data_IF_587417712863
#
_entry.id   IF_587417712863
#
_cell.length_a   1.000
_cell.length_b   1.000
_cell.length_c   1.000
_cell.angle_alpha   90.00
_cell.angle_beta   90.00
_cell.angle_gamma   90.00
#
_symmetry.space_group_name_H-M   'P 1'
#
loop_
_entity.id
_entity.type
_entity.pdbx_description
1 polymer ?
#
# COMPACT_ATOMS: atom_id res chain seq x y z
N UNK A 1 -4.16 -16.80 53.95
CA UNK A 1 -4.05 -15.20 53.58
C UNK A 1 -4.02 -15.27 52.07
N UNK A 2 -4.75 -14.86 51.15
CA UNK A 2 -4.64 -13.97 49.99
C UNK A 2 -4.01 -13.37 49.52
N UNK A 3 -2.83 -12.80 48.84
CA UNK A 3 -1.96 -12.11 48.92
C UNK A 3 -2.69 -10.68 48.21
N UNK A 4 -2.69 -9.43 48.45
CA UNK A 4 -3.59 -8.47 47.74
C UNK A 4 -3.09 -8.12 46.72
N UNK A 5 -2.02 -8.29 45.90
CA UNK A 5 -1.84 -8.40 44.57
C UNK A 5 -1.90 -8.78 43.78
N UNK A 6 -2.98 -9.80 43.65
CA UNK A 6 -4.14 -10.29 42.58
C UNK A 6 -4.99 -9.64 41.80
N UNK A 7 -5.06 -8.02 42.66
CA UNK A 7 -6.12 -7.00 41.75
C UNK A 7 -5.29 -5.94 40.88
N UNK A 8 -4.16 -5.70 41.00
CA UNK A 8 -3.81 -4.75 40.35
C UNK A 8 -3.18 -4.79 38.96
N UNK A 9 -3.78 -4.22 38.22
CA UNK A 9 -3.35 -4.35 36.59
C UNK A 9 -2.12 -3.66 35.95
N UNK A 10 -1.18 -2.51 36.88
CA UNK A 10 0.00 -2.36 36.61
C UNK A 10 0.38 -2.70 37.78
N UNK A 11 1.92 -3.33 37.53
CA UNK A 11 2.81 -4.09 38.55
C UNK A 11 4.24 -3.98 37.61
N UNK A 12 5.23 -2.99 38.14
CA UNK A 12 7.00 -2.99 37.08
C UNK A 12 6.99 -4.66 37.61
N UNK A 13 7.55 -4.72 36.02
CA UNK A 13 8.34 -5.92 35.77
C UNK A 13 7.85 -7.31 36.44
N UNK A 14 5.95 -6.89 36.49
CA UNK A 14 5.24 -8.88 36.95
C UNK A 14 4.60 -9.35 35.83
N UNK A 15 4.78 -10.58 35.37
CA UNK A 15 3.80 -10.81 34.01
C UNK A 15 2.10 -11.13 34.78
N UNK A 16 1.09 -10.55 33.74
CA UNK A 16 -0.33 -10.38 34.51
C UNK A 16 -0.81 -11.73 34.22
N UNK A 17 -1.39 -12.28 35.17
CA UNK A 17 -2.00 -13.39 34.93
C UNK A 17 -2.58 -13.81 33.52
N UNK A 18 -2.82 -14.90 32.87
CA UNK A 18 -2.94 -15.54 32.17
C UNK A 18 -4.25 -15.33 31.02
N UNK A 19 -5.19 -15.07 31.69
CA UNK A 19 -6.53 -14.11 31.71
C UNK A 19 -6.68 -12.93 31.23
N UNK A 20 -5.89 -12.24 32.00
CA UNK A 20 -5.46 -10.87 31.77
C UNK A 20 -5.01 -10.27 30.44
N UNK A 21 -3.54 -11.20 30.28
CA UNK A 21 -3.18 -11.17 29.52
C UNK A 21 -3.55 -11.35 28.14
N UNK A 22 -4.33 -12.13 28.01
CA UNK A 22 -5.19 -12.97 26.46
C UNK A 22 -6.17 -11.27 26.70
N UNK A 23 -6.82 -10.57 27.44
CA UNK A 23 -7.82 -9.72 27.07
C UNK A 23 -7.31 -8.51 26.93
N UNK A 24 -6.43 -8.17 27.70
CA UNK A 24 -5.45 -6.94 26.77
C UNK A 24 -4.66 -7.59 25.16
N UNK A 25 -3.90 -8.45 25.23
CA UNK A 25 -4.00 -8.51 23.95
C UNK A 25 -5.74 -8.69 23.22
N UNK A 26 -6.26 -9.12 23.02
CA UNK A 26 -8.14 -8.83 22.39
C UNK A 26 -8.23 -7.60 22.28
N UNK A 27 -7.79 -7.14 23.47
CA UNK A 27 -8.23 -5.47 23.16
C UNK A 27 -7.01 -4.72 22.45
N UNK A 28 -5.78 -5.00 22.22
CA UNK A 28 -5.35 -4.28 21.52
C UNK A 28 -5.17 -4.17 20.37
N UNK A 29 -6.26 -5.23 19.29
CA UNK A 29 -7.20 -5.31 18.07
C UNK A 29 -8.15 -4.89 18.31
N UNK A 30 -8.96 -5.32 19.17
CA UNK A 30 -10.30 -4.49 19.42
C UNK A 30 -10.37 -3.12 19.29
N UNK A 31 -10.05 -2.98 20.25
CA UNK A 31 -9.87 -1.30 20.41
C UNK A 31 -9.34 -0.56 19.20
N UNK A 32 -8.47 -0.55 18.37
CA UNK A 32 -8.35 0.37 16.99
C UNK A 32 -9.79 -0.02 15.91
N UNK A 33 -10.22 -1.02 15.95
CA UNK A 33 -11.25 -1.79 15.54
C UNK A 33 -12.67 -1.02 15.38
N UNK A 34 -12.60 -0.78 16.84
CA UNK A 34 -14.29 -0.19 17.41
C UNK A 34 -13.96 1.49 17.30
N UNK A 35 -12.77 1.96 17.34
CA UNK A 35 -12.30 3.30 16.84
C UNK A 35 -12.69 3.74 15.44
N UNK A 36 -11.70 2.54 14.71
CA UNK A 36 -12.53 2.69 13.21
C UNK A 36 -13.86 2.92 13.08
N UNK A 37 -14.80 1.65 13.69
CA UNK A 37 -15.59 1.48 13.08
C UNK A 37 -16.54 2.69 13.98
N UNK A 38 -16.55 3.55 15.02
CA UNK A 38 -16.84 4.73 15.50
C UNK A 38 -17.04 5.97 14.48
N UNK A 39 -15.56 6.18 14.31
CA UNK A 39 -15.54 6.90 13.29
C UNK A 39 -15.94 6.46 11.84
N UNK A 40 -16.02 5.60 11.23
CA UNK A 40 -16.55 5.08 9.72
C UNK A 40 -17.98 5.39 10.00
N UNK A 41 -18.76 5.01 11.10
CA UNK A 41 -20.64 4.71 10.97
C UNK A 41 -20.61 6.09 11.81
N UNK A 42 -20.19 7.16 12.47
CA UNK A 42 -20.24 8.17 12.94
C UNK A 42 -21.09 9.25 12.41
N UNK A 43 -22.16 10.27 12.75
CA UNK A 43 -22.62 10.94 12.02
C UNK A 43 -22.28 12.43 11.82
N UNK A 44 -21.31 12.76 11.91
CA UNK A 44 -20.30 13.53 11.37
C UNK A 44 -20.14 13.45 9.81
N UNK A 45 -19.97 12.70 9.43
CA UNK A 45 -19.52 12.41 8.23
C UNK A 45 -21.10 12.47 7.62
N UNK A 46 -21.10 13.75 6.45
CA UNK A 46 -22.14 14.14 5.45
C UNK A 46 -21.98 14.19 4.29
N UNK A 47 -22.66 13.40 2.98
CA UNK A 47 -22.88 13.33 1.98
C UNK A 47 -21.28 13.28 1.22
N UNK A 48 -21.28 11.95 0.82
CA UNK A 48 -20.26 12.41 -0.97
C UNK A 48 -21.30 12.14 -2.27
N UNK A 49 -20.60 12.80 -2.96
CA UNK A 49 -21.06 12.73 -4.20
C UNK A 49 -20.05 11.67 -5.32
N UNK A 50 -21.10 10.80 -5.92
CA UNK A 50 -20.90 9.98 -6.93
C UNK A 50 -20.40 10.94 -7.87
N UNK A 51 -19.80 10.58 -8.72
CA UNK A 51 -19.74 11.42 -10.27
C UNK A 51 -19.83 10.20 -11.15
N UNK A 52 -21.29 11.07 -11.91
CA UNK A 52 -21.55 10.35 -13.05
C UNK A 52 -21.52 10.64 -13.98
N UNK A 53 -20.88 11.95 -14.53
CA UNK A 53 -20.54 12.84 -15.56
C UNK A 53 -19.02 13.09 -15.15
N UNK A 54 -17.59 12.81 -15.57
CA UNK A 54 -16.92 13.97 -15.26
C UNK A 54 -16.89 14.37 -16.51
N UNK A 55 -15.93 15.73 -15.85
CA UNK A 55 -15.14 16.34 -17.37
C UNK A 55 -13.48 16.45 -16.61
N UNK A 56 -12.47 17.25 -17.66
CA UNK A 56 -11.33 17.53 -17.20
C UNK A 56 -11.17 18.71 -17.61
N UNK A 57 -10.41 19.70 -16.64
CA UNK A 57 -9.95 20.90 -16.07
C UNK A 57 -8.22 20.42 -15.80
N UNK A 58 -7.66 21.72 -16.82
CA UNK A 58 -6.38 21.67 -16.57
C UNK A 58 -5.93 22.36 -14.92
N UNK A 59 -6.91 23.11 -14.54
CA UNK A 59 -6.86 23.15 -13.31
C UNK A 59 -6.55 22.60 -12.05
N UNK A 60 -7.51 21.48 -12.17
CA UNK A 60 -7.06 20.26 -11.12
C UNK A 60 -6.29 18.89 -11.87
N UNK A 61 -5.63 18.98 -10.98
CA UNK A 61 -4.61 18.05 -11.19
C UNK A 61 -4.59 16.71 -11.21
N UNK A 62 -5.95 16.24 -11.13
CA UNK A 62 -6.45 15.12 -10.01
C UNK A 62 -7.13 14.61 -11.55
N UNK A 63 -7.05 13.15 -12.18
CA UNK A 63 -8.14 12.85 -12.98
C UNK A 63 -9.01 11.99 -12.45
N UNK A 64 -10.31 13.05 -12.04
CA UNK A 64 -11.38 12.14 -11.52
C UNK A 64 -11.93 11.10 -12.81
N UNK A 65 -12.61 10.05 -12.39
CA UNK A 65 -13.69 9.33 -13.30
C UNK A 65 -14.68 9.08 -12.50
N UNK A 66 -15.76 8.16 -13.86
CA UNK A 66 -17.80 7.97 -13.45
C UNK A 66 -17.27 6.94 -12.03
N UNK A 67 -18.16 6.94 -11.48
CA UNK A 67 -17.64 6.68 -10.31
C UNK A 67 -17.06 6.85 -9.21
N UNK A 68 -16.09 7.99 -9.15
CA UNK A 68 -15.62 8.00 -7.89
C UNK A 68 -16.63 8.95 -7.12
N UNK A 69 -16.07 9.04 -5.52
CA UNK A 69 -16.63 9.82 -4.44
C UNK A 69 -15.64 10.58 -4.13
N UNK A 70 -16.45 11.82 -4.11
CA UNK A 70 -16.16 13.04 -3.94
C UNK A 70 -16.53 13.67 -2.50
N UNK A 71 -15.27 14.31 -2.10
CA UNK A 71 -16.18 15.48 -0.49
C UNK A 71 -16.99 16.32 -1.40
N UNK A 72 -18.00 16.84 -0.56
CA UNK A 72 -18.25 18.43 -0.64
C UNK A 72 -17.44 19.48 -1.37
N UNK A 73 -16.34 19.66 -0.66
CA UNK A 73 -15.10 20.64 -1.16
C UNK A 73 -14.42 20.45 -2.21
N UNK A 74 -13.70 18.82 -2.73
CA UNK A 74 -13.01 18.90 -3.55
C UNK A 74 -14.72 18.89 -4.84
N UNK A 75 -15.58 17.94 -5.02
CA UNK A 75 -16.39 18.34 -5.68
C UNK A 75 -16.75 20.18 -5.74
N UNK A 76 -16.59 21.42 -4.97
CA UNK A 76 -17.28 22.29 -5.40
C UNK A 76 -15.84 23.21 -6.18
N UNK A 77 -14.66 22.44 -6.35
CA UNK A 77 -13.38 22.96 -6.66
C UNK A 77 -13.06 22.39 -8.22
N UNK A 78 -13.62 21.25 -8.52
CA UNK A 78 -13.52 20.67 -9.43
C UNK A 78 -14.84 21.42 -10.65
N UNK A 79 -16.10 21.66 -9.87
CA UNK A 79 -17.03 22.15 -10.73
C UNK A 79 -16.75 23.73 -11.47
N UNK A 80 -16.04 24.07 -10.07
CA UNK A 80 -15.52 25.64 -10.45
C UNK A 80 -14.27 25.97 -11.52
N UNK A 81 -13.80 24.91 -11.60
CA UNK A 81 -12.58 24.74 -12.07
C UNK A 81 -13.10 24.50 -14.01
N UNK A 82 -13.94 24.00 -13.91
CA UNK A 82 -14.99 23.53 -15.44
C UNK A 82 -15.37 24.73 -15.96
N UNK A 83 -16.43 25.43 -14.90
CA UNK A 83 -16.93 26.64 -15.58
C UNK A 83 -16.06 27.52 -15.42
N UNK A 84 -15.00 28.12 -15.18
CA UNK A 84 -14.06 29.15 -15.10
C UNK A 84 -13.43 28.59 -16.92
N UNK A 85 -13.01 27.71 -17.10
CA UNK A 85 -12.58 27.00 -18.06
C UNK A 85 -13.61 27.34 -19.31
N UNK A 86 -14.86 27.49 -19.33
CA UNK A 86 -16.15 27.11 -20.02
C UNK A 86 -16.20 28.85 -19.73
N UNK A 87 -15.75 29.67 -18.96
CA UNK A 87 -16.49 30.92 -19.04
C UNK A 87 -15.11 31.51 -19.50
N UNK A 88 -13.88 31.12 -19.73
CA UNK A 88 -12.82 31.76 -20.62
C UNK A 88 -12.76 31.28 -21.98
N UNK A 89 -13.34 30.60 -22.41
CA UNK A 89 -13.83 29.98 -23.95
C UNK A 89 -15.05 30.75 -24.50
N UNK A 90 -16.01 30.82 -23.88
CA UNK A 90 -16.90 31.82 -23.82
C UNK A 90 -16.82 33.39 -23.78
N UNK A 91 -16.42 33.75 -23.04
CA UNK A 91 -15.41 35.51 -22.95
C UNK A 91 -14.53 35.59 -24.35
N UNK A 92 -14.06 34.68 -24.34
CA UNK A 92 -13.20 34.71 -25.89
C UNK A 92 -13.45 34.82 -27.13
N UNK A 93 -14.39 33.92 -27.03
CA UNK A 93 -15.80 33.78 -28.48
C UNK A 93 -17.13 35.65 -28.48
N UNK A 94 -17.01 35.68 -27.62
CA UNK A 94 -17.81 36.99 -27.35
C UNK A 94 -16.65 38.16 -27.85
N UNK A 95 -15.57 38.00 -26.96
CA UNK A 95 -14.30 39.03 -27.95
C UNK A 95 -14.07 38.75 -29.36
N UNK A 96 -14.02 38.01 -30.17
CA UNK A 96 -14.10 37.72 -31.29
C UNK A 96 -12.70 37.60 -31.84
N UNK A 97 -12.18 36.54 -30.42
CA UNK A 97 -11.10 36.27 -30.35
C UNK A 97 -10.83 34.84 -29.54
N UNK A 98 -11.85 33.75 -30.73
CA UNK A 98 -11.78 32.27 -29.98
C UNK A 98 -10.56 31.76 -29.39
N UNK A 99 -10.72 30.52 -28.50
CA UNK A 99 -9.53 30.26 -28.15
C UNK A 99 -9.27 29.26 -29.12
N UNK A 100 -8.40 28.42 -29.18
CA UNK A 100 -7.56 27.31 -30.30
C UNK A 100 -8.35 26.11 -29.67
N UNK A 101 -8.75 25.48 -30.79
CA UNK A 101 -8.91 24.15 -29.94
C UNK A 101 -8.43 22.98 -31.48
N UNK A 102 -8.18 21.97 -31.09
CA UNK A 102 -7.32 21.08 -31.71
C UNK A 102 -8.15 20.18 -31.81
N UNK A 103 -8.57 18.85 -33.01
CA UNK A 103 -9.51 18.56 -33.12
C UNK A 103 -9.18 16.84 -31.93
N UNK A 104 -7.69 16.93 -31.49
CA UNK A 104 -7.86 15.50 -30.11
C UNK A 104 -8.28 16.39 -29.02
N UNK A 105 -8.04 17.46 -29.01
CA UNK A 105 -9.17 18.12 -27.74
C UNK A 105 -10.16 17.91 -27.23
N UNK A 106 -10.87 18.53 -28.89
CA UNK A 106 -12.75 18.45 -29.30
C UNK A 106 -13.42 16.98 -29.10
N UNK A 107 -12.94 16.35 -29.41
CA UNK A 107 -13.01 14.53 -29.69
C UNK A 107 -12.37 14.24 -28.30
N UNK A 108 -11.95 14.52 -27.65
CA UNK A 108 -11.77 14.35 -25.84
C UNK A 108 -13.23 15.18 -24.90
N UNK A 109 -13.66 16.20 -25.54
CA UNK A 109 -14.88 16.91 -24.78
C UNK A 109 -16.13 16.30 -25.33
N UNK A 110 -15.94 15.38 -26.64
CA UNK A 110 -17.62 14.86 -26.99
C UNK A 110 -17.49 13.57 -26.30
N UNK A 111 -16.15 12.68 -25.70
CA UNK A 111 -16.22 11.81 -24.82
C UNK A 111 -16.72 11.29 -24.01
N UNK A 112 -16.91 12.85 -23.25
CA UNK A 112 -17.33 13.06 -21.89
C UNK A 112 -19.20 12.41 -21.90
N UNK A 113 -19.95 12.76 -22.56
CA UNK A 113 -21.12 12.47 -22.67
C UNK A 113 -21.07 10.77 -22.90
N UNK A 114 -20.12 9.68 -22.95
CA UNK A 114 -19.83 8.29 -23.17
C UNK A 114 -20.73 7.36 -22.25
N UNK A 115 -20.34 7.83 -20.44
CA UNK A 115 -20.75 7.61 -19.62
C UNK A 115 -22.34 7.82 -19.56
N UNK A 116 -22.52 8.62 -19.54
CA UNK A 116 -24.29 8.77 -19.37
C UNK A 116 -25.14 8.26 -20.50
N UNK A 117 -24.79 8.68 -21.91
CA UNK A 117 -25.24 7.63 -22.97
C UNK A 117 -25.43 6.04 -22.90
N UNK A 118 -24.41 5.66 -22.26
CA UNK A 118 -24.34 4.11 -21.92
C UNK A 118 -25.03 3.71 -20.83
N UNK A 119 -25.08 4.45 -19.60
CA UNK A 119 -26.28 4.84 -18.76
C UNK A 119 -27.99 4.83 -19.37
N UNK A 120 -27.85 5.69 -20.13
CA UNK A 120 -29.31 5.82 -20.81
C UNK A 120 -29.32 4.54 -22.10
N UNK A 121 -28.20 3.62 -22.11
CA UNK A 121 -28.66 2.61 -23.63
C UNK A 121 -28.54 3.70 -24.62
N UNK A 122 -27.96 4.85 -24.89
CA UNK A 122 -27.77 5.27 -26.48
C UNK A 122 -26.69 4.69 -26.79
N UNK A 123 -25.26 4.65 -26.36
CA UNK A 123 -24.29 3.79 -26.64
C UNK A 123 -24.05 2.69 -25.91
N UNK A 124 -22.97 2.08 -26.28
CA UNK A 124 -22.54 0.81 -25.75
C UNK A 124 -21.04 1.28 -25.19
N UNK A 125 -20.50 0.17 -24.30
CA UNK A 125 -19.23 0.46 -23.80
C UNK A 125 -18.47 0.34 -24.74
N UNK A 126 -18.15 -0.66 -25.33
CA UNK A 126 -17.71 -0.16 -26.66
C UNK A 126 -17.56 0.38 -27.68
N UNK A 127 -18.15 1.33 -27.90
CA UNK A 127 -18.52 2.42 -28.94
C UNK A 127 -17.31 4.00 -28.08
N UNK A 128 -16.91 3.61 -27.11
CA UNK A 128 -16.30 4.69 -26.04
C UNK A 128 -15.22 5.56 -27.09
N UNK A 129 -14.94 4.87 -28.11
CA UNK A 129 -13.88 5.23 -29.34
C UNK A 129 -14.39 5.77 -30.21
N UNK A 130 -15.77 5.16 -30.60
CA UNK A 130 -16.43 5.97 -32.05
C UNK A 130 -16.52 6.95 -31.99
N UNK A 131 -16.27 7.66 -32.71
CA UNK A 131 -16.21 9.34 -32.88
C UNK A 131 -17.06 9.72 -33.51
N UNK A 132 -18.12 8.95 -34.73
CA UNK A 132 -19.19 8.90 -35.11
C UNK A 132 -20.47 8.96 -34.78
N UNK A 133 -20.45 8.40 -33.91
CA UNK A 133 -21.66 7.02 -32.86
C UNK A 133 -21.86 8.51 -31.81
N UNK A 134 -20.69 9.00 -30.91
CA UNK A 134 -20.20 10.32 -29.96
C UNK A 134 -21.21 11.48 -30.57
N UNK A 135 -20.54 11.58 -31.86
CA UNK A 135 -21.15 12.46 -32.64
C UNK A 135 -22.29 12.56 -32.70
N UNK A 136 -23.35 11.83 -33.25
CA UNK A 136 -24.92 11.24 -33.63
C UNK A 136 -25.21 11.39 -32.53
N UNK A 137 -25.18 11.09 -31.07
CA UNK A 137 -25.37 10.94 -30.41
C UNK A 137 -25.83 12.64 -29.47
N UNK A 138 -24.62 13.19 -29.80
CA UNK A 138 -24.88 14.70 -29.32
C UNK A 138 -25.27 15.14 -30.01
N UNK A 139 -25.92 15.41 -31.75
CA UNK A 139 -26.59 16.14 -32.39
C UNK A 139 -28.20 15.88 -32.00
N UNK A 140 -28.39 14.06 -31.68
CA UNK A 140 -29.87 13.93 -31.44
C UNK A 140 -30.07 14.53 -29.83
N UNK A 141 -29.40 14.68 -29.21
CA UNK A 141 -29.35 15.22 -27.55
C UNK A 141 -29.59 16.59 -28.22
N UNK A 142 -28.68 17.23 -29.10
CA UNK A 142 -29.00 18.82 -29.15
C UNK A 142 -30.84 19.34 -30.25
N UNK A 143 -31.12 17.90 -30.54
CA UNK A 143 -32.67 18.16 -31.66
C UNK A 143 -33.46 17.58 -30.47
N UNK A 144 -33.42 16.96 -29.37
CA UNK A 144 -34.28 16.40 -28.27
C UNK A 144 -34.80 14.92 -28.96
N UNK A 145 -34.31 14.42 -29.72
CA UNK A 145 -34.95 13.07 -30.09
C UNK A 145 -34.86 12.30 -28.80
N UNK A 146 -33.20 12.57 -28.54
CA UNK A 146 -33.19 11.78 -27.34
C UNK A 146 -33.90 12.34 -25.60
N UNK A 147 -34.21 11.34 -25.28
CA UNK A 147 -34.64 11.46 -24.26
C UNK A 147 -34.10 11.20 -23.20
N UNK A 148 -33.52 11.13 -22.08
CA UNK A 148 -32.57 10.76 -20.95
C UNK A 148 -33.91 9.83 -19.88
N UNK A 149 -33.80 8.58 -19.62
CA UNK A 149 -34.51 8.17 -19.19
C UNK A 149 -33.07 7.17 -17.43
N UNK A 150 -32.74 7.05 -17.68
CA UNK A 150 -31.89 6.63 -16.39
C UNK A 150 -30.69 7.76 -15.45
N UNK A 151 -30.56 8.61 -16.19
CA UNK A 151 -29.63 9.87 -15.33
C UNK A 151 -29.86 11.07 -16.54
N UNK A 152 -30.46 11.73 -15.81
CA UNK A 152 -31.28 12.97 -16.52
C UNK A 152 -30.12 14.37 -16.46
N UNK A 153 -29.61 14.71 -17.61
CA UNK A 153 -28.68 15.38 -17.84
C UNK A 153 -28.89 16.87 -17.05
N UNK A 154 -28.05 17.90 -16.76
CA UNK A 154 -28.99 19.55 -15.72
C UNK A 154 -28.80 19.85 -17.36
N UNK A 155 -29.90 21.14 -16.97
CA UNK A 155 -30.34 22.30 -18.39
C UNK A 155 -28.92 22.82 -18.09
N UNK A 156 -28.12 23.25 -18.04
CA UNK A 156 -26.73 23.79 -18.10
C UNK A 156 -25.72 22.81 -19.18
N UNK A 157 -25.60 21.62 -18.99
CA UNK A 157 -25.11 20.78 -19.85
C UNK A 157 -25.97 20.22 -20.94
N UNK A 158 -27.45 20.25 -20.79
CA UNK A 158 -28.40 20.30 -22.43
C UNK A 158 -27.68 21.55 -23.28
N UNK A 159 -27.45 23.02 -22.33
CA UNK A 159 -27.28 24.16 -23.01
C UNK A 159 -26.05 24.05 -23.60
N UNK A 160 -25.09 23.49 -23.12
CA UNK A 160 -23.74 23.31 -23.48
C UNK A 160 -23.72 22.55 -25.08
N UNK A 161 -24.53 21.10 -24.80
CA UNK A 161 -24.37 20.67 -26.20
C UNK A 161 -24.87 20.94 -27.26
N UNK A 162 -26.28 21.69 -26.82
CA UNK A 162 -26.90 22.94 -28.03
C UNK A 162 -25.57 23.65 -28.84
N UNK A 163 -24.99 23.99 -27.91
CA UNK A 163 -24.19 25.27 -28.21
C UNK A 163 -22.94 24.33 -29.04
N UNK A 164 -22.31 23.15 -28.32
CA UNK A 164 -21.37 22.33 -29.47
C UNK A 164 -22.25 21.72 -30.57
N UNK A 165 -23.20 21.70 -30.43
CA UNK A 165 -23.78 21.10 -31.81
C UNK A 165 -23.66 22.02 -32.55
N UNK A 166 -24.35 23.14 -32.76
CA UNK A 166 -24.56 24.77 -33.92
C UNK A 166 -22.50 24.40 -34.09
N UNK A 167 -21.83 24.35 -33.32
CA UNK A 167 -20.35 24.51 -34.08
C UNK A 167 -19.92 23.03 -34.86
N UNK A 168 -20.46 21.81 -34.30
CA UNK A 168 -20.38 20.33 -35.38
C UNK A 168 -20.93 20.62 -36.28
N UNK A 169 -21.96 21.66 -36.41
CA UNK A 169 -23.03 21.31 -37.53
C UNK A 169 -22.03 22.05 -38.76
N UNK A 170 -21.46 23.80 -38.21
CA UNK A 170 -20.66 24.84 -38.74
C UNK A 170 -19.74 24.06 -39.86
N UNK A 171 -19.10 23.06 -38.34
CA UNK A 171 -17.60 22.26 -39.43
C UNK A 171 -17.78 21.07 -40.18
N UNK A 172 -18.95 20.72 -40.40
CA UNK A 172 -19.92 19.47 -41.39
C UNK A 172 -18.70 18.13 -40.65
N UNK A 173 -18.12 17.83 -41.53
CA UNK A 173 -17.47 16.26 -41.60
C UNK A 173 -15.69 16.39 -40.38
N UNK A 174 -15.66 17.53 -40.52
CA UNK A 174 -14.22 17.65 -39.73
C UNK A 174 -14.44 18.51 -38.30
N UNK A 175 -13.27 18.55 -37.46
CA UNK A 175 -13.83 19.60 -36.55
C UNK A 175 -13.35 21.00 -35.49
N UNK A 176 -14.13 21.34 -35.32
CA UNK A 176 -14.11 22.81 -35.07
C UNK A 176 -13.09 23.19 -34.73
N UNK A 177 -12.34 24.45 -35.47
CA UNK A 177 -10.74 25.05 -35.15
C UNK A 177 -10.85 25.86 -34.00
N UNK A 178 -12.04 25.89 -32.94
CA UNK A 178 -11.87 26.62 -31.68
C UNK A 178 -12.51 25.27 -30.72
N UNK A 179 -12.13 25.76 -29.65
CA UNK A 179 -12.86 24.41 -28.41
C UNK A 179 -13.71 24.72 -28.04
N UNK A 180 -14.15 23.47 -28.23
CA UNK A 180 -15.35 23.36 -27.62
C UNK A 180 -16.10 23.39 -25.63
N UNK A 181 -16.88 23.61 -25.46
CA UNK A 181 -17.18 23.76 -24.47
C UNK A 181 -17.40 22.40 -23.45
N UNK A 182 -16.82 22.30 -22.53
CA UNK A 182 -16.72 21.29 -21.28
C UNK A 182 -17.90 20.57 -20.73
N UNK A 183 -18.57 19.67 -20.51
CA UNK A 183 -19.72 19.13 -20.42
C UNK A 183 -19.58 19.81 -18.13
N UNK A 184 -19.89 20.24 -18.23
CA UNK A 184 -20.37 20.41 -16.33
C UNK A 184 -20.30 18.95 -15.76
N UNK A 185 -19.14 18.85 -14.44
CA UNK A 185 -19.45 17.33 -13.79
C UNK A 185 -20.89 16.99 -13.16
N UNK A 186 -21.62 16.21 -13.42
CA UNK A 186 -22.73 15.66 -13.07
C UNK A 186 -22.70 14.50 -11.48
N UNK A 187 -22.88 14.66 -10.78
CA UNK A 187 -23.19 14.00 -9.69
C UNK A 187 -24.74 13.68 -9.00
N UNK A 188 -24.49 12.01 -7.96
CA UNK A 188 -25.85 11.95 -7.71
C UNK A 188 -25.28 11.79 -5.98
N UNK A 189 -25.74 12.32 -5.27
CA UNK A 189 -25.62 12.22 -3.57
C UNK A 189 -25.79 11.04 -3.42
N UNK A 190 -25.36 10.67 -2.27
CA UNK A 190 -24.90 9.27 -2.00
C UNK A 190 -25.18 9.84 -0.17
N UNK A 191 -25.71 9.15 0.49
CA UNK A 191 -25.98 9.56 2.22
C UNK A 191 -24.63 8.18 2.23
N UNK A 192 -23.78 9.68 2.93
CA UNK A 192 -22.93 9.41 3.73
C UNK A 192 -22.40 7.61 3.81
N UNK A 193 -21.00 7.56 3.23
CA UNK A 193 -20.17 6.80 3.65
C UNK A 193 -19.22 7.82 3.93
N UNK A 194 -18.24 8.07 5.02
CA UNK A 194 -16.95 8.55 4.82
C UNK A 194 -16.23 8.53 3.12
N UNK A 195 -15.77 9.36 2.54
CA UNK A 195 -15.23 9.47 1.26
C UNK A 195 -13.74 8.05 1.89
N UNK A 196 -13.22 9.18 3.17
CA UNK A 196 -11.79 8.88 3.27
C UNK A 196 -11.45 7.94 4.40
N UNK A 197 -12.69 7.27 5.05
CA UNK A 197 -12.58 6.68 6.20
C UNK A 197 -13.68 5.24 5.90
N UNK A 198 -13.36 4.78 4.88
CA UNK A 198 -14.24 3.32 4.74
C UNK A 198 -14.58 2.53 5.61
N UNK A 199 -16.05 2.52 6.15
CA UNK A 199 -16.08 0.82 7.21
C UNK A 199 -15.17 -0.07 7.14
N UNK A 200 -15.09 -0.75 7.94
CA UNK A 200 -14.07 -2.46 7.75
C UNK A 200 -14.98 -3.22 7.19
N UNK A 201 -15.98 -3.03 7.51
CA UNK A 201 -16.92 -4.33 6.54
C UNK A 201 -16.54 -4.21 5.02
N UNK A 202 -16.96 -2.97 4.19
CA UNK A 202 -16.63 -2.97 3.20
C UNK A 202 -15.34 -2.86 2.62
N UNK A 203 -13.99 -2.93 3.73
CA UNK A 203 -13.02 -2.92 3.26
C UNK A 203 -12.67 -4.58 2.83
N UNK A 204 -13.32 -5.46 4.37
CA UNK A 204 -13.13 -6.91 4.18
C UNK A 204 -13.70 -7.17 2.73
N UNK A 205 -14.73 -7.07 2.11
CA UNK A 205 -15.75 -7.39 1.08
C UNK A 205 -14.85 -7.36 -0.07
N UNK A 206 -14.39 -5.74 -0.30
CA UNK A 206 -13.55 -5.41 -1.01
C UNK A 206 -12.30 -6.41 -1.36
N UNK A 207 -11.64 -6.65 -0.29
CA UNK A 207 -10.43 -7.32 0.10
C UNK A 207 -11.04 -9.10 -0.54
N UNK A 208 -12.06 -9.41 -0.29
CA UNK A 208 -12.03 -11.10 -0.75
C UNK A 208 -12.92 -10.93 -2.26
N UNK A 209 -13.39 -9.77 -2.44
CA UNK A 209 -13.65 -9.42 -4.21
C UNK A 209 -12.37 -9.39 -4.50
N UNK A 210 -10.95 -8.78 -4.45
CA UNK A 210 -9.91 -8.20 -5.19
C UNK A 210 -9.25 -9.83 -5.29
N UNK A 211 -9.51 -10.62 -4.01
CA UNK A 211 -9.19 -11.95 -4.07
C UNK A 211 -9.86 -12.65 -4.70
N UNK A 212 -10.43 -12.82 -4.81
CA UNK A 212 -11.61 -13.68 -5.50
C UNK A 212 -12.15 -13.77 -6.98
N UNK A 213 -12.23 -12.39 -6.94
CA UNK A 213 -13.05 -12.00 -8.63
C UNK A 213 -11.77 -11.99 -9.94
N UNK A 214 -10.63 -11.69 -9.04
CA UNK A 214 -9.41 -12.49 -10.41
C UNK A 214 -9.57 -11.02 -11.27
N UNK A 215 -10.32 -9.47 -10.96
CA UNK A 215 -10.18 -8.65 -11.88
C UNK A 215 -9.63 -7.66 -11.04
N UNK A 216 -9.14 -6.85 -10.89
CA UNK A 216 -8.54 -5.53 -10.29
C UNK A 216 -9.16 -4.52 -11.76
N UNK A 217 -10.41 -3.47 -11.35
CA UNK A 217 -11.03 -3.00 -12.16
C UNK A 217 -10.43 -1.59 -12.72
N UNK A 218 -9.13 -2.15 -12.68
CA UNK A 218 -8.23 -0.65 -13.59
C UNK A 218 -8.79 0.06 -14.74
N UNK A 219 -9.16 1.13 -14.55
CA UNK A 219 -9.75 2.03 -15.63
C UNK A 219 -9.04 2.42 -17.23
N UNK A 220 -7.80 1.63 -17.26
CA UNK A 220 -6.92 2.13 -18.31
C UNK A 220 -7.04 1.03 -19.34
N UNK A 221 -7.39 0.93 -20.34
CA UNK A 221 -7.97 0.06 -21.11
C UNK A 221 -6.65 -0.33 -22.21
N UNK A 222 -5.51 -0.38 -21.83
CA UNK A 222 -4.31 -0.91 -22.44
C UNK A 222 -2.76 -1.10 -21.72
N UNK A 223 -3.44 -1.81 -19.80
CA UNK A 223 -2.57 -1.86 -19.30
C UNK A 223 -3.16 -3.67 -19.23
N UNK A 224 -1.94 -4.80 -19.05
CA UNK A 224 -2.07 -6.54 -18.54
C UNK A 224 -2.72 -6.43 -17.12
N UNK A 225 -4.19 -6.66 -17.18
CA UNK A 225 -4.92 -6.42 -15.83
C UNK A 225 -4.64 -7.61 -14.95
N UNK A 226 -3.47 -6.93 -14.11
CA UNK A 226 -3.00 -7.77 -12.87
C UNK A 226 -3.84 -8.05 -11.80
N UNK A 227 -4.00 -9.19 -11.43
CA UNK A 227 -4.82 -9.60 -10.18
C UNK A 227 -4.43 -8.62 -8.75
N UNK A 228 -5.34 -8.35 -7.96
CA UNK A 228 -4.70 -8.32 -6.45
C UNK A 228 -3.14 -9.51 -6.40
N UNK A 229 -3.88 -10.47 -6.83
CA UNK A 229 -2.21 -11.59 -6.25
C UNK A 229 -1.49 -11.50 -6.75
N UNK A 230 -1.42 -11.06 -8.13
CA UNK A 230 -0.40 -11.04 -8.81
C UNK A 230 0.43 -9.89 -8.57
N UNK A 231 0.04 -8.25 -7.90
CA UNK A 231 0.62 -7.50 -7.56
C UNK A 231 1.18 -7.95 -6.50
N UNK A 232 0.86 -8.53 -5.11
CA UNK A 232 1.26 -8.62 -4.11
C UNK A 232 2.73 -9.93 -4.53
N UNK A 233 2.30 -10.65 -5.64
CA UNK A 233 3.36 -11.62 -5.71
C UNK A 233 4.47 -10.84 -6.29
N UNK A 234 4.56 -9.66 -6.74
CA UNK A 234 5.33 -8.76 -7.41
C UNK A 234 6.27 -8.46 -5.95
N UNK A 235 5.52 -7.77 -5.34
CA UNK A 235 5.75 -7.04 -4.27
C UNK A 235 6.76 -8.09 -3.28
N UNK A 236 5.93 -8.67 -3.08
CA UNK A 236 6.96 -10.18 -2.34
C UNK A 236 8.00 -10.25 -2.96
N UNK A 237 7.88 -10.48 -4.45
CA UNK A 237 9.64 -10.86 -4.92
C UNK A 237 10.53 -10.21 -4.74
N UNK A 238 9.82 -8.31 -4.78
CA UNK A 238 10.94 -7.23 -4.68
C UNK A 238 11.86 -7.15 -3.39
N UNK A 239 10.19 -7.42 -2.21
CA UNK A 239 11.57 -7.26 -0.94
C UNK A 239 12.42 -8.38 -0.55
N UNK A 240 11.98 -9.52 -0.86
CA UNK A 240 12.82 -11.00 -0.52
C UNK A 240 13.95 -10.93 -1.58
N UNK A 241 14.04 -10.61 -2.79
CA UNK A 241 15.41 -10.07 -3.33
C UNK A 241 15.94 -9.04 -2.61
N UNK A 242 15.60 -7.58 -2.49
CA UNK A 242 16.36 -6.82 -2.29
C UNK A 242 16.58 -6.46 -0.69
N UNK A 243 16.02 -7.73 0.32
CA UNK A 243 16.29 -7.64 1.55
C UNK A 243 17.32 -8.85 1.17
N UNK A 244 17.46 -9.98 0.73
CA UNK A 244 18.74 -11.11 0.64
C UNK A 244 19.80 -10.27 0.36
N UNK A 245 19.68 -9.72 -0.96
CA UNK A 245 20.54 -9.39 -1.24
C UNK A 245 21.41 -7.65 -0.51
N UNK A 246 21.14 -7.43 0.55
CA UNK A 246 21.38 -6.67 1.37
C UNK A 246 22.10 -7.53 2.55
N UNK A 247 21.15 -9.01 2.95
CA UNK A 247 21.69 -9.30 4.15
C UNK A 247 23.09 -10.09 3.75
N UNK A 248 23.08 -10.48 2.37
CA UNK A 248 24.16 -11.66 1.83
C UNK A 248 25.79 -10.21 2.06
N UNK A 249 25.26 -9.05 1.94
CA UNK A 249 26.52 -7.99 1.76
C UNK A 249 26.50 -7.63 3.40
N UNK A 250 25.45 -7.87 4.29
CA UNK A 250 25.74 -7.12 5.47
C UNK A 250 26.11 -7.51 6.57
N UNK A 251 26.14 -9.01 6.16
CA UNK A 251 26.53 -10.18 7.01
C UNK A 251 27.99 -9.90 7.07
N UNK A 252 28.97 -10.42 6.58
CA UNK A 252 30.15 -10.30 5.80
C UNK A 252 31.03 -8.98 7.11
N UNK A 253 30.42 -7.79 6.16
CA UNK A 253 30.84 -6.56 6.53
C UNK A 253 30.38 -6.34 7.92
N UNK A 254 29.23 -6.64 8.83
CA UNK A 254 28.87 -6.32 9.65
C UNK A 254 29.46 -6.81 11.00
N UNK A 255 29.72 -8.56 10.73
CA UNK A 255 30.72 -9.59 11.50
C UNK A 255 32.02 -8.64 10.93
N UNK A 256 32.43 -8.37 10.34
CA UNK A 256 34.09 -8.09 10.09
C UNK A 256 33.97 -6.73 11.17
N UNK A 257 33.17 -5.99 10.79
CA UNK A 257 33.61 -4.86 12.03
C UNK A 257 33.32 -4.86 13.24
N UNK A 258 32.68 -5.53 13.48
CA UNK A 258 32.39 -5.82 14.84
C UNK A 258 33.05 -6.83 16.06
N UNK A 259 33.68 -7.77 14.88
CA UNK A 259 35.07 -8.30 15.55
C UNK A 259 36.44 -7.58 15.59
N UNK A 260 36.73 -6.94 14.29
CA UNK A 260 37.98 -6.01 14.33
C UNK A 260 37.82 -4.83 14.49
N UNK A 261 38.49 -3.85 14.98
CA UNK A 261 38.63 -2.36 15.00
C UNK A 261 38.94 -1.54 14.22
N UNK A 262 40.05 -2.09 13.52
CA UNK A 262 40.24 -1.12 12.15
C UNK A 262 39.20 -1.66 11.35
N UNK A 263 38.07 -2.67 11.35
CA UNK A 263 37.27 -2.79 10.05
C UNK A 263 36.14 -1.84 10.46
N UNK A 264 36.23 -1.70 12.01
CA UNK A 264 34.78 -1.22 12.37
C UNK A 264 35.39 0.58 12.22
N UNK A 265 36.34 0.97 12.40
CA UNK A 265 36.85 2.37 11.93
C UNK A 265 37.19 3.39 10.89
N UNK A 266 36.77 1.94 9.67
CA UNK A 266 36.99 2.20 8.15
C UNK A 266 35.28 2.28 8.02
N UNK A 267 34.68 1.05 8.44
CA UNK A 267 33.07 0.92 7.57
C UNK A 267 32.35 1.73 8.31
N UNK A 268 32.04 1.80 10.03
CA UNK A 268 31.07 2.17 10.30
C UNK A 268 31.30 4.24 10.05
N UNK A 269 32.37 4.58 10.03
CA UNK A 269 31.61 5.90 9.27
C UNK A 269 31.55 5.88 7.95
N UNK A 270 31.44 5.72 7.01
CA UNK A 270 31.03 5.48 6.13
C UNK A 270 29.55 4.89 5.90
N UNK A 271 29.39 3.99 6.25
CA UNK A 271 28.12 3.82 6.11
C UNK A 271 26.74 4.50 7.18
N UNK A 272 27.08 4.89 8.74
CA UNK A 272 27.06 5.80 9.09
C UNK A 272 26.25 7.28 7.85
N UNK A 273 27.61 8.07 7.69
CA UNK A 273 27.15 8.79 6.70
C UNK A 273 26.09 8.44 5.21
N UNK A 274 25.95 7.27 4.61
CA UNK A 274 25.05 6.75 4.03
C UNK A 274 23.89 6.64 4.84
N UNK A 275 23.42 6.47 5.99
CA UNK A 275 22.35 6.00 6.59
C UNK A 275 21.72 7.28 6.77
N UNK A 276 22.30 8.40 6.40
CA UNK A 276 21.27 9.45 6.59
C UNK A 276 21.16 10.06 5.12
N UNK A 277 21.74 9.38 3.79
CA UNK A 277 21.11 9.90 2.61
C UNK A 277 19.69 9.11 2.58
N UNK A 278 18.57 9.67 2.21
CA UNK A 278 17.46 9.34 1.73
C UNK A 278 17.43 8.27 0.67
N UNK A 279 17.56 7.24 0.56
CA UNK A 279 17.30 5.79 -0.25
C UNK A 279 16.53 6.56 -1.38
N UNK A 280 15.54 6.86 -1.40
CA UNK A 280 14.16 7.63 -2.39
C UNK A 280 14.88 8.54 -3.18
N UNK A 281 15.99 9.33 -2.38
CA UNK A 281 16.95 10.15 -3.53
C UNK A 281 17.59 9.82 -5.00
N UNK A 282 18.44 7.98 -4.46
CA UNK A 282 18.65 7.78 -5.59
C UNK A 282 17.90 6.87 -7.00
N UNK A 283 16.43 6.90 -6.51
CA UNK A 283 15.50 6.57 -7.64
C UNK A 283 15.87 6.61 -8.87
N UNK A 284 15.76 8.22 -9.18
CA UNK A 284 16.32 8.13 -10.69
C UNK A 284 17.13 7.90 -11.71
N UNK A 285 18.32 8.09 -10.40
CA UNK A 285 19.70 7.43 -10.58
C UNK A 285 19.61 5.91 -10.78
N UNK A 286 18.93 5.03 -10.20
CA UNK A 286 18.56 4.04 -10.38
C UNK A 286 17.74 3.47 -11.44
N UNK A 287 16.97 4.18 -11.28
CA UNK A 287 16.24 3.97 -12.90
C UNK A 287 17.09 4.46 -14.22
N UNK A 288 17.68 5.30 -14.12
CA UNK A 288 18.79 5.18 -15.33
C UNK A 288 19.63 4.15 -15.04
N UNK A 289 19.89 3.56 -14.59
CA UNK A 289 21.23 2.42 -14.51
C UNK A 289 20.23 1.04 -14.60
N UNK A 290 19.02 0.71 -14.15
CA UNK A 290 18.68 -0.69 -14.43
C UNK A 290 17.69 -0.43 -15.16
N UNK A 291 17.34 0.60 -16.12
CA UNK A 291 16.03 0.61 -16.49
C UNK A 291 13.86 1.59 -15.19
N UNK A 292 13.54 1.05 -16.26
CA UNK A 292 12.19 0.52 -15.21
C UNK A 292 11.51 -0.63 -14.69
N UNK A 293 12.05 -1.31 -14.94
CA UNK A 293 11.25 -2.72 -14.47
C UNK A 293 12.09 -2.96 -12.45
N UNK A 294 12.07 -4.50 -12.32
CA UNK A 294 12.19 -4.73 -10.99
C UNK A 294 13.78 -4.07 -10.58
N UNK A 295 14.50 -4.02 -11.41
CA UNK A 295 16.07 -3.77 -11.16
C UNK A 295 15.97 -2.50 -10.06
N UNK A 296 15.92 -1.48 -10.28
CA UNK A 296 15.58 -0.23 -9.31
C UNK A 296 14.81 -0.55 -7.90
N UNK A 297 13.89 -1.14 -7.70
CA UNK A 297 12.72 -1.66 -6.22
C UNK A 297 13.72 -2.58 -5.95
N UNK A 298 14.08 -3.17 -6.15
CA UNK A 298 15.37 -3.90 -5.33
C UNK A 298 16.84 -3.56 -5.27
N UNK A 299 17.41 -2.48 -5.58
CA UNK A 299 18.33 -1.82 -5.45
C UNK A 299 17.92 -0.70 -4.39
N UNK A 300 16.57 -0.40 -4.72
CA UNK A 300 16.22 0.81 -3.44
C UNK A 300 15.96 0.12 -1.69
N UNK A 301 15.34 -1.19 -1.95
CA UNK A 301 15.31 -1.96 -0.70
C UNK A 301 16.14 -2.30 -0.17
N UNK A 302 17.27 -2.89 -0.99
CA UNK A 302 18.73 -3.06 -0.63
C UNK A 302 19.43 -1.53 -0.28
N UNK A 303 19.78 -0.40 -0.91
CA UNK A 303 20.36 0.86 -0.58
C UNK A 303 19.27 1.06 0.75
N UNK A 304 18.07 0.78 0.95
CA UNK A 304 17.35 1.64 2.08
C UNK A 304 17.73 0.25 3.35
N UNK A 305 18.26 -0.80 3.30
CA UNK A 305 18.36 -1.89 4.08
C UNK A 305 19.98 -1.83 4.10
N UNK A 306 20.33 -1.45 4.02
CA UNK A 306 21.78 -1.96 4.12
C UNK A 306 22.66 -1.46 4.84
N UNK A 307 22.67 -0.21 4.94
CA UNK A 307 23.69 0.89 6.05
C UNK A 307 22.94 0.51 7.62
N UNK A 308 21.54 0.19 7.81
CA UNK A 308 20.69 -0.34 9.10
C UNK A 308 21.70 -1.52 9.41
N UNK A 309 21.42 -2.65 8.62
CA UNK A 309 21.60 -3.85 8.84
C UNK A 309 23.27 -3.82 8.79
N UNK A 310 24.36 -3.38 8.68
CA UNK A 310 25.51 -3.51 8.74
C UNK A 310 25.84 -3.00 10.22
N UNK A 311 25.33 -1.87 10.44
CA UNK A 311 25.54 -1.17 11.92
C UNK A 311 25.25 -2.13 12.94
N UNK A 312 23.67 -2.33 12.68
CA UNK A 312 22.99 -3.41 13.90
C UNK A 312 24.09 -5.16 13.73
N UNK A 313 24.67 -5.38 12.84
CA UNK A 313 24.97 -6.90 13.20
C UNK A 313 26.67 -6.50 13.20
N UNK A 314 27.05 -5.51 13.35
CA UNK A 314 28.14 -5.17 13.89
C UNK A 314 28.21 -4.73 15.62
N UNK A 315 26.60 -4.21 15.70
CA UNK A 315 26.46 -3.67 17.19
C UNK A 315 26.25 -5.61 18.01
N UNK A 316 25.48 -6.54 17.16
CA UNK A 316 25.50 -7.58 17.66
C UNK A 316 26.37 -8.50 18.25
N UNK A 317 27.22 -8.37 17.36
CA UNK A 317 28.53 -9.14 17.03
C UNK A 317 29.42 -8.67 17.95
N UNK A 318 29.45 -7.47 18.70
CA UNK A 318 30.80 -6.79 19.71
C UNK A 318 29.91 -6.91 21.31
N UNK A 319 28.32 -7.55 21.14
CA UNK A 319 27.77 -7.94 22.05
C UNK A 319 27.82 -9.74 22.78
N UNK A 320 28.95 -10.00 21.99
CA UNK A 320 29.25 -11.34 21.66
C UNK A 320 29.96 -11.62 23.39
N UNK A 321 29.63 -12.38 24.61
CA UNK A 321 30.52 -12.22 25.70
C UNK A 321 32.69 -12.24 25.42
N UNK A 322 33.19 -11.51 25.41
CA UNK A 322 34.53 -11.23 25.32
C UNK A 322 35.24 -12.68 26.20
N UNK A 323 34.57 -13.39 27.44
CA UNK A 323 35.23 -14.65 27.87
C UNK A 323 35.51 -15.56 27.07
N UNK A 324 34.26 -15.78 26.10
CA UNK A 324 34.65 -16.66 25.01
C UNK A 324 35.85 -16.43 24.09
N UNK A 325 35.78 -15.09 23.59
CA UNK A 325 37.08 -14.81 22.70
C UNK A 325 37.82 -15.77 23.64
N UNK A 326 38.08 -14.80 25.00
CA UNK A 326 39.55 -14.81 25.89
C UNK A 326 40.16 -16.65 25.80
N UNK A 327 38.72 -17.08 26.02
CA UNK A 327 38.92 -18.48 26.39
C UNK A 327 39.19 -19.28 25.00
N UNK A 328 38.78 -18.99 23.91
CA UNK A 328 39.13 -19.70 22.69
C UNK A 328 40.47 -19.39 22.08
N UNK A 329 41.23 -17.96 22.30
CA UNK A 329 42.33 -17.38 22.46
C UNK A 329 43.29 -18.04 22.63
N UNK A 330 43.26 -18.62 24.39
CA UNK A 330 44.11 -19.56 25.44
C UNK A 330 43.87 -20.33 24.91
N UNK A 331 43.04 -21.55 24.21
CA UNK A 331 43.01 -22.43 23.42
C UNK A 331 43.75 -22.68 21.94
N UNK A 332 44.65 -21.48 21.72
CA UNK A 332 45.28 -21.39 20.68
C UNK A 332 44.31 -21.19 19.09
N UNK A 333 42.95 -20.60 19.56
CA UNK A 333 42.47 -20.76 18.23
C UNK A 333 42.94 -19.31 17.36
N UNK A 334 42.79 -19.47 15.69
CA UNK A 334 43.39 -18.60 15.42
C UNK A 334 42.33 -17.90 14.46
N UNK A 335 42.54 -16.46 13.79
CA UNK A 335 41.90 -15.57 13.37
C UNK A 335 40.27 -16.06 12.82
N UNK A 336 40.93 -16.64 11.84
CA UNK A 336 39.29 -17.67 10.83
C UNK A 336 38.66 -18.57 12.19
N UNK A 337 39.36 -19.36 13.08
CA UNK A 337 38.26 -19.98 13.95
C UNK A 337 38.06 -19.74 14.67
N UNK A 338 38.26 -18.59 15.62
CA UNK A 338 37.70 -17.03 16.18
C UNK A 338 36.43 -16.64 15.48
N UNK A 339 36.15 -16.37 13.95
CA UNK A 339 35.12 -15.98 13.54
C UNK A 339 34.42 -16.95 13.20
N UNK A 340 34.86 -18.27 12.75
CA UNK A 340 33.98 -19.47 12.14
C UNK A 340 33.54 -20.22 13.16
N UNK A 341 33.98 -20.49 14.16
CA UNK A 341 33.70 -21.07 15.03
C UNK A 341 33.21 -20.78 16.79
N UNK A 342 33.20 -19.43 16.97
CA UNK A 342 32.86 -19.02 18.40
C UNK A 342 32.08 -17.94 17.96
N UNK A 343 32.70 -16.78 17.08
CA UNK A 343 31.81 -15.49 17.01
C UNK A 343 30.54 -15.64 16.27
N UNK A 344 30.87 -16.02 14.92
CA UNK A 344 29.16 -16.71 14.48
C UNK A 344 28.24 -17.86 15.04
N UNK A 345 28.59 -18.43 15.27
CA UNK A 345 27.55 -19.34 15.99
C UNK A 345 27.53 -18.42 17.39
N UNK A 346 28.17 -18.17 17.87
CA UNK A 346 27.74 -17.36 19.36
C UNK A 346 26.65 -16.17 19.02
N UNK A 347 26.69 -15.07 17.72
CA UNK A 347 25.52 -14.38 17.72
C UNK A 347 24.71 -15.09 16.70
N UNK A 348 24.88 -16.14 16.27
CA UNK A 348 23.75 -16.44 15.14
C UNK A 348 22.04 -16.51 15.78
N UNK A 349 22.07 -16.77 17.16
CA UNK A 349 20.25 -15.88 17.73
C UNK A 349 19.88 -14.75 17.60
N UNK A 350 20.63 -14.35 18.46
CA UNK A 350 20.67 -12.44 18.23
C UNK A 350 21.11 -12.00 16.66
N UNK A 351 21.16 -12.47 15.96
CA UNK A 351 21.48 -11.95 14.45
C UNK A 351 20.39 -12.34 14.16
N UNK A 352 19.79 -13.73 13.89
CA UNK A 352 17.87 -13.73 13.81
C UNK A 352 17.16 -13.09 14.33
N UNK A 353 17.28 -12.52 15.32
CA UNK A 353 15.98 -11.40 15.79
C UNK A 353 15.96 -10.31 15.17
N UNK A 354 17.92 -9.82 14.62
CA UNK A 354 18.14 -8.42 14.46
C UNK A 354 18.15 -8.45 12.52
N UNK A 355 17.63 -9.99 12.07
CA UNK A 355 17.21 -9.93 10.93
C UNK A 355 15.71 -9.97 10.45
N UNK A 356 15.14 -10.17 11.64
CA UNK A 356 13.39 -10.39 11.50
C UNK A 356 13.10 -8.94 11.85
N UNK A 357 13.99 -8.28 12.28
CA UNK A 357 13.21 -6.62 12.84
C UNK A 357 13.74 -5.62 11.30
N UNK A 358 15.02 -6.21 11.12
CA UNK A 358 15.67 -5.15 9.84
C UNK A 358 14.35 -6.09 8.60
N UNK A 359 14.04 -6.97 8.24
CA UNK A 359 12.91 -7.13 7.37
C UNK A 359 11.41 -6.80 7.19
N UNK A 360 11.27 -6.31 9.34
CA UNK A 360 10.25 -5.70 9.11
C UNK A 360 10.30 -4.05 9.22
N UNK A 361 11.24 -3.69 8.78
CA UNK A 361 11.46 -2.18 8.29
C UNK A 361 11.90 -2.18 6.42
N UNK A 362 12.16 -3.16 5.60
CA UNK A 362 12.23 -3.33 4.37
C UNK A 362 11.24 -3.10 3.83
N UNK A 363 9.96 -3.76 4.48
CA UNK A 363 8.39 -3.39 3.90
C UNK A 363 8.49 -1.44 3.36
N UNK A 364 9.06 -0.77 4.69
CA UNK A 364 8.89 0.57 4.27
C UNK A 364 9.71 1.23 3.06
N UNK A 365 10.61 0.48 2.71
CA UNK A 365 11.69 0.26 1.63
C UNK A 365 10.71 -0.12 0.38
N UNK A 366 10.05 -0.66 0.55
CA UNK A 366 9.19 -1.57 -1.05
C UNK A 366 8.09 -0.91 -0.86
N UNK A 367 7.39 0.06 -0.23
CA UNK A 367 6.31 0.97 -0.39
C UNK A 367 6.79 1.94 -1.22
N UNK A 368 7.89 2.20 -0.47
CA UNK A 368 8.76 3.70 -1.12
C UNK A 368 9.00 3.63 -2.70
N UNK A 369 9.57 2.23 -2.87
CA UNK A 369 10.44 1.46 -4.30
C UNK A 369 8.96 1.94 -5.01
N UNK A 370 8.34 0.91 -4.70
CA UNK A 370 7.00 1.11 -5.73
C UNK A 370 6.05 2.02 -6.00
N UNK A 371 6.52 3.79 -5.21
CA UNK A 371 5.65 4.50 -5.47
C UNK A 371 6.44 5.60 -6.35
N UNK A 372 7.70 5.00 -6.59
CA UNK A 372 8.61 5.99 -7.23
C UNK A 372 8.36 5.92 -8.67
N UNK A 373 7.12 5.58 -9.06
CA UNK A 373 6.67 5.33 -10.57
C UNK A 373 6.64 4.22 -11.62
N UNK A 374 7.14 3.17 -10.44
CA UNK A 374 7.04 1.61 -11.25
C UNK A 374 5.62 1.32 -10.82
N UNK A 375 4.88 0.99 -12.25
CA UNK A 375 3.70 0.68 -12.39
C UNK A 375 3.53 -1.01 -12.27
N UNK A 376 4.29 -1.18 -10.97
CA UNK A 376 3.92 -2.52 -10.39
C UNK A 376 4.20 -2.72 -8.66
N UNK A 377 3.27 -4.02 -8.36
CA UNK A 377 3.27 -3.84 -6.96
C UNK A 377 2.05 -2.99 -6.19
N UNK A 378 1.96 -3.47 -4.88
CA UNK A 378 0.45 -3.23 -4.29
C UNK A 378 0.80 -2.11 -3.98
N UNK A 379 1.68 -1.17 -4.02
CA UNK A 379 1.69 0.57 -3.38
C UNK A 379 1.56 1.55 -4.76
N UNK A 380 1.48 0.87 -5.70
CA UNK A 380 0.60 1.36 -7.17
C UNK A 380 -0.62 1.47 -6.99
N UNK A 381 -1.30 0.49 -6.48
CA UNK A 381 -2.22 0.33 -6.50
C UNK A 381 -3.10 1.32 -5.55
N UNK A 382 -2.79 1.89 -3.65
CA UNK A 382 -2.50 2.87 -3.44
C UNK A 382 -2.29 4.10 -4.38
N UNK A 383 -1.29 4.55 -5.12
CA UNK A 383 -0.89 5.66 -5.52
C UNK A 383 -2.06 6.37 -6.45
N UNK A 384 -2.60 4.98 -7.42
CA UNK A 384 -3.66 5.42 -8.67
C UNK A 384 -4.97 5.61 -7.67
N UNK A 385 -5.64 4.58 -7.19
CA UNK A 385 -6.37 4.62 -7.02
C UNK A 385 -6.83 5.70 -5.25
N UNK A 386 -5.84 5.59 -4.75
CA UNK A 386 -5.57 6.93 -4.29
C UNK A 386 -6.21 8.29 -4.48
N UNK A 387 -5.40 8.79 -5.43
CA UNK A 387 -5.65 9.92 -6.06
C UNK A 387 -7.09 10.25 -6.87
N UNK A 388 -7.94 9.17 -7.13
CA UNK A 388 -9.49 8.38 -7.43
C UNK A 388 -9.92 8.85 -6.61
N UNK A 389 -9.92 8.87 -5.53
CA UNK A 389 -10.50 8.59 -4.31
C UNK A 389 -11.09 7.25 -3.68
N UNK A 390 -10.90 6.24 -4.85
CA UNK A 390 -11.07 4.79 -4.52
C UNK A 390 -10.51 4.38 -3.38
N UNK A 391 -10.83 4.30 -2.03
CA UNK A 391 -10.51 4.35 -0.90
C UNK A 391 -10.93 2.80 -0.18
N UNK A 392 -11.85 2.03 -1.55
CA UNK A 392 -12.32 0.96 -1.44
C UNK A 392 -11.55 -0.28 -1.83
N UNK A 393 -10.84 0.07 -2.57
CA UNK A 393 -9.34 -0.50 -3.11
C UNK A 393 -8.22 -0.55 -2.68
N UNK A 394 -8.04 1.12 -2.08
CA UNK A 394 -6.69 0.99 -1.58
C UNK A 394 -6.90 0.46 0.26
N UNK A 395 -7.72 0.83 0.90
CA UNK A 395 -7.65 0.19 2.00
C UNK A 395 -7.56 -1.41 1.99
N UNK A 396 -7.82 -2.41 1.15
CA UNK A 396 -7.83 -3.77 1.03
C UNK A 396 -5.74 -4.37 0.74
N UNK A 397 -5.53 -3.00 -0.18
CA UNK A 397 -4.28 -3.04 -0.70
C UNK A 397 -3.17 -2.86 0.86
N UNK A 398 -3.78 -1.53 1.72
CA UNK A 398 -2.88 -1.31 2.86
C UNK A 398 -3.22 -2.86 3.95
N UNK A 399 -3.87 -3.08 3.81
CA UNK A 399 -4.04 -4.27 5.17
C UNK A 399 -3.32 -5.52 4.40
N UNK A 400 -3.38 -5.81 3.33
CA UNK A 400 -2.79 -6.67 2.76
C UNK A 400 -0.91 -6.83 3.20
N UNK A 401 -0.71 -5.56 3.02
CA UNK A 401 0.87 -4.76 3.32
C UNK A 401 1.42 -5.46 4.88
N UNK A 402 -0.24 -4.88 5.70
CA UNK A 402 0.31 -4.83 7.07
C UNK A 402 0.12 -6.57 7.51
N UNK A 403 -0.92 -7.22 6.98
CA UNK A 403 -1.10 -8.53 7.50
C UNK A 403 0.56 -9.24 6.69
N UNK A 404 0.86 -9.01 5.75
CA UNK A 404 1.62 -9.73 5.24
C UNK A 404 3.00 -9.54 6.41
N UNK A 405 3.16 -8.68 6.23
CA UNK A 405 4.49 -8.07 7.52
C UNK A 405 3.90 -8.68 8.89
N UNK A 406 3.22 -8.95 9.41
CA UNK A 406 2.46 -9.59 10.30
C UNK A 406 2.77 -10.94 10.65
N UNK A 407 2.50 -12.04 9.38
CA UNK A 407 2.68 -13.04 9.36
C UNK A 407 4.14 -13.48 9.51
N UNK A 408 4.50 -12.84 8.60
CA UNK A 408 5.85 -12.88 8.11
C UNK A 408 6.86 -12.73 9.07
N UNK A 409 6.48 -11.91 10.15
CA UNK A 409 7.33 -11.77 11.76
C UNK A 409 6.57 -12.74 12.15
N UNK A 410 5.68 -13.72 12.38
CA UNK A 410 5.16 -14.45 13.17
C UNK A 410 6.16 -16.18 12.33
N UNK A 411 5.73 -16.00 11.43
CA UNK A 411 6.50 -17.42 10.70
C UNK A 411 7.77 -17.32 10.99
N UNK A 412 8.57 -16.34 11.05
CA UNK A 412 10.27 -15.57 11.51
C UNK A 412 10.42 -16.33 12.99
N UNK A 413 9.45 -15.95 13.81
CA UNK A 413 9.48 -16.19 14.97
C UNK A 413 9.18 -17.46 15.50
N UNK A 414 8.38 -18.36 15.08
CA UNK A 414 8.09 -19.30 14.94
C UNK A 414 9.40 -20.35 15.14
N UNK A 415 10.02 -20.12 13.85
CA UNK A 415 11.22 -20.53 12.70
C UNK A 415 12.32 -20.42 13.87
N UNK A 416 12.59 -19.45 14.30
CA UNK A 416 13.57 -19.17 15.55
C UNK A 416 13.57 -20.49 16.41
N UNK A 417 12.11 -20.86 17.00
CA UNK A 417 12.33 -21.79 18.25
C UNK A 417 12.69 -22.82 17.45
N UNK A 418 12.25 -23.54 16.10
CA UNK A 418 13.07 -24.31 15.23
C UNK A 418 14.76 -24.43 15.69
N UNK A 419 15.11 -23.16 15.10
CA UNK A 419 16.80 -23.32 14.29
C UNK A 419 17.44 -22.98 16.15
N UNK A 420 16.71 -22.56 17.02
CA UNK A 420 17.69 -22.16 18.39
C UNK A 420 16.88 -22.76 19.09
N UNK A 421 16.76 -23.98 19.65
CA UNK A 421 15.95 -24.80 20.98
C UNK A 421 16.55 -24.30 22.19
N UNK A 422 18.02 -24.03 22.38
CA UNK A 422 18.50 -23.82 23.43
C UNK A 422 18.76 -22.40 24.02
N UNK A 423 18.36 -21.20 23.29
CA UNK A 423 17.77 -20.05 23.92
C UNK A 423 16.07 -20.39 24.53
N UNK A 424 16.40 -19.78 25.82
CA UNK A 424 15.40 -19.12 26.67
C UNK A 424 14.17 -18.16 25.89
N UNK A 425 13.72 -18.56 24.70
CA UNK A 425 12.91 -17.58 24.34
C UNK A 425 11.41 -17.80 25.03
N UNK A 426 10.75 -16.24 25.49
CA UNK A 426 9.83 -16.45 26.36
C UNK A 426 8.51 -17.32 25.13
N UNK A 427 7.55 -18.12 26.20
CA UNK A 427 6.88 -19.18 25.75
C UNK A 427 5.70 -18.80 24.80
N UNK A 428 5.40 -17.40 24.32
CA UNK A 428 4.60 -16.85 24.00
C UNK A 428 4.40 -15.63 22.54
N UNK A 429 4.96 -16.14 21.63
CA UNK A 429 4.11 -15.77 20.30
C UNK A 429 2.55 -16.36 20.22
N UNK A 430 1.58 -15.58 19.40
CA UNK A 430 0.35 -15.58 19.01
C UNK A 430 0.09 -16.78 18.35
N UNK A 431 0.97 -17.48 17.60
CA UNK A 431 0.86 -18.32 17.41
C UNK A 431 1.26 -19.99 18.02
N UNK A 432 2.15 -19.43 18.83
CA UNK A 432 2.65 -20.59 19.97
C UNK A 432 1.61 -20.56 20.45
N UNK A 433 0.63 -19.66 20.98
CA UNK A 433 -0.13 -19.90 22.15
C UNK A 433 -1.42 -20.69 21.05
N UNK A 434 -1.69 -20.26 19.99
CA UNK A 434 -3.03 -20.74 19.24
C UNK A 434 -2.51 -22.41 19.08
N UNK A 435 -1.39 -23.01 18.61
CA UNK A 435 -0.89 -24.16 18.68
C UNK A 435 -0.99 -25.09 19.72
N UNK A 436 -0.47 -24.38 21.12
CA UNK A 436 -0.89 -25.04 22.09
C UNK A 436 -2.31 -25.17 22.45
N UNK A 437 -2.49 -24.24 22.71
CA UNK A 437 -4.34 -24.34 22.86
C UNK A 437 -4.93 -25.65 22.04
N UNK A 438 -4.26 -25.90 20.82
CA UNK A 438 -5.10 -27.03 19.73
C UNK A 438 -4.36 -28.83 20.73
N UNK A 439 -3.22 -28.39 20.57
CA UNK A 439 -2.84 -29.76 21.37
C UNK A 439 -3.18 -30.43 22.65
N UNK A 440 -3.62 -29.32 23.53
CA UNK A 440 -4.37 -29.46 24.67
C UNK A 440 -5.56 -29.79 24.59
N UNK A 441 -6.45 -29.49 23.64
CA UNK A 441 -8.03 -30.50 22.94
C UNK A 441 -7.59 -31.51 22.31
N UNK A 442 -6.46 -32.07 21.81
CA UNK A 442 -6.44 -33.65 21.64
C UNK A 442 -5.69 -34.23 22.36
N UNK A 443 -5.61 -34.30 23.92
CA UNK A 443 -5.32 -34.93 25.05
C UNK A 443 -3.76 -35.24 25.32
N UNK A 444 -3.32 -35.57 26.52
CA UNK A 444 -2.05 -35.08 27.17
C UNK A 444 -1.67 -36.54 26.96
N UNK A 445 -0.63 -36.82 26.05
CA UNK A 445 0.09 -37.98 26.62
C UNK A 445 0.84 -38.04 27.56
N UNK A 446 0.57 -38.53 28.82
CA UNK A 446 1.46 -39.01 30.07
C UNK A 446 2.80 -39.19 29.86
N UNK A 447 3.63 -38.42 30.77
CA UNK A 447 4.98 -38.59 30.68
C UNK A 447 4.75 -40.18 31.38
N UNK A 448 6.06 -40.93 30.60
CA UNK A 448 6.18 -42.13 31.97
C UNK A 448 6.68 -41.92 32.90
N UNK A 449 6.25 -42.79 34.59
CA UNK A 449 6.36 -42.35 35.67
C UNK A 449 7.91 -42.98 36.15
N UNK A 450 8.70 -41.54 36.39
CA UNK A 450 9.81 -41.51 37.23
C UNK A 450 10.18 -43.08 37.98
N UNK A 451 10.68 -44.05 37.99
CA UNK A 451 11.16 -45.40 38.48
C UNK A 451 11.07 -44.20 39.66
N UNK A 452 10.80 -44.50 40.58
CA UNK A 452 11.25 -44.42 42.29
C UNK A 452 13.07 -45.46 42.68
N UNK A 453 13.87 -44.59 42.44
CA UNK A 453 14.73 -45.29 43.10
C UNK A 453 14.79 -45.67 44.74
N UNK A 454 15.29 -46.81 45.16
CA UNK A 454 15.47 -47.86 46.25
C UNK A 454 16.45 -46.89 46.84
N UNK A 455 15.35 -47.10 47.98
CA UNK A 455 16.33 -46.38 49.65
C UNK A 455 17.62 -47.35 49.78
N UNK A 456 18.64 -47.03 49.97
CA UNK A 456 19.53 -47.46 50.88
C UNK A 456 20.01 -47.57 52.27
N UNK A 457 20.41 -48.59 52.59
CA UNK A 457 19.86 -48.82 54.27
C UNK A 457 20.76 -47.67 55.06
#
# INVERSE_FOLDING_TARGET
MKSPAAGRWLMVRKELDHSRASLTMALSFLLPLIIWCIASYGPWWKVARQITLSAESPRVQSVYSVGDRLTPSTWKEFTTAVEQDNKEIGTARESGQPVAGSARQNKKILRQIHPAAVANGWLTRAQEIDDEAIRKTWMQLASGELKAKSQPLSKENLTIIRQNAEMLTKAGSDYPKEALLKLLPESIEEVARPVYLIPPDVVAISLWKGITAGKADDGDAGAERKTLLQRYGESWRTIVLGFLLAIIVAIPIGVLAGTFDLVSKLVEPFVNFFSYMPAPAFGVVLMAIFGLDLGPKIMLVFLGTLPCAVLTIAKTTRGLDGSLLEAAQTLGANQRQLITSVVLPGILPNLYKDLRLLFGTAWTWLVIAELLGFKSGLAEIIDTHGRRFQFDIVYPAILLIGLSGFFMDQILAYLARYFFPWVDQPKQGFLGRFFSARSRILGPSKPPAAASAPASP
#
